data_IF_271515682588
#
_entry.id   IF_271515682588
#
_cell.length_a   1.000
_cell.length_b   1.000
_cell.length_c   1.000
_cell.angle_alpha   90.00
_cell.angle_beta   90.00
_cell.angle_gamma   90.00
#
_symmetry.space_group_name_H-M   'P 1'
#
loop_
_entity.id
_entity.type
_entity.pdbx_description
1 polymer ?
#
# COMPACT_ATOMS: atom_id res chain seq x y z
N UNK A 1 24.30 -0.24 -4.97
CA UNK A 1 24.48 -1.74 -4.77
C UNK A 1 23.94 -1.94 -3.75
N UNK A 2 24.03 -1.82 -2.79
CA UNK A 2 23.99 -2.77 -1.27
C UNK A 2 22.29 -2.54 -1.22
N UNK A 3 21.68 -1.47 -1.02
CA UNK A 3 20.42 -1.17 -1.27
C UNK A 3 18.94 -1.88 -1.98
N UNK A 4 19.87 -2.28 -3.42
CA UNK A 4 19.14 -2.46 -4.03
C UNK A 4 18.66 -4.25 -4.31
N UNK A 5 19.64 -4.72 -3.44
CA UNK A 5 19.76 -6.59 -3.03
C UNK A 5 18.91 -6.23 -2.11
N UNK A 6 18.78 -5.42 -0.97
CA UNK A 6 17.75 -5.37 0.16
C UNK A 6 16.21 -5.23 -0.50
N UNK A 7 16.39 -4.41 -1.27
CA UNK A 7 14.67 -3.79 -1.83
C UNK A 7 14.34 -4.89 -2.27
N UNK A 8 14.91 -5.78 -3.55
CA UNK A 8 14.28 -6.71 -4.08
C UNK A 8 13.80 -8.08 -3.50
N UNK A 9 14.53 -8.34 -1.64
CA UNK A 9 14.23 -9.61 -0.83
C UNK A 9 13.39 -8.95 -0.10
N UNK A 10 13.35 -7.71 -0.10
CA UNK A 10 11.76 -6.69 0.76
C UNK A 10 10.39 -7.15 0.08
N UNK A 11 10.47 -6.79 -1.25
CA UNK A 11 9.16 -6.58 -2.01
C UNK A 11 9.20 -7.72 -2.55
N UNK A 12 9.81 -8.53 -2.96
CA UNK A 12 9.35 -9.63 -3.61
C UNK A 12 9.63 -10.97 -3.03
N UNK A 13 10.24 -11.42 -1.91
CA UNK A 13 10.71 -12.02 -0.40
C UNK A 13 11.77 -12.74 -0.88
N UNK A 14 12.24 -14.13 -0.62
CA UNK A 14 13.72 -14.90 -0.66
C UNK A 14 13.52 -15.44 -2.16
N UNK A 15 14.33 -15.40 -2.55
CA UNK A 15 14.77 -16.22 -3.91
C UNK A 15 14.22 -15.87 -5.65
N UNK A 16 13.57 -14.29 -5.24
CA UNK A 16 13.01 -13.92 -6.32
C UNK A 16 14.58 -13.26 -7.33
N UNK A 17 13.95 -13.12 -8.48
CA UNK A 17 14.82 -12.25 -9.53
C UNK A 17 14.34 -10.69 -9.87
N UNK A 18 14.75 -10.08 -9.81
CA UNK A 18 14.38 -8.76 -9.92
C UNK A 18 15.56 -7.72 -11.24
N UNK A 19 14.83 -7.04 -12.09
CA UNK A 19 15.91 -6.62 -13.05
C UNK A 19 16.07 -5.12 -12.15
N UNK A 20 17.31 -4.45 -12.67
CA UNK A 20 17.24 -3.09 -12.34
C UNK A 20 16.01 -2.39 -12.18
N UNK A 21 15.86 -2.19 -13.09
CA UNK A 21 14.90 -1.24 -13.40
C UNK A 21 13.53 -1.25 -12.96
N UNK A 22 13.15 -2.73 -12.47
CA UNK A 22 11.98 -2.97 -11.37
C UNK A 22 12.49 -2.72 -9.91
N UNK A 23 13.24 -2.05 -9.65
CA UNK A 23 13.81 -1.51 -8.63
C UNK A 23 14.43 -0.12 -8.24
N UNK A 24 14.71 0.69 -8.88
CA UNK A 24 15.19 2.11 -9.44
C UNK A 24 14.03 3.07 -8.25
N UNK A 25 12.79 2.41 -8.89
CA UNK A 25 12.12 3.54 -7.74
C UNK A 25 12.01 3.28 -6.99
N UNK A 26 12.02 2.21 -6.17
CA UNK A 26 11.90 1.37 -4.88
C UNK A 26 13.18 2.17 -3.68
N UNK A 27 14.32 1.89 -5.00
CA UNK A 27 15.82 1.99 -4.20
C UNK A 27 15.92 3.83 -4.21
N UNK A 28 15.55 4.63 -4.90
CA UNK A 28 15.32 5.71 -4.50
C UNK A 28 13.79 6.60 -3.54
N UNK A 29 12.92 5.54 -3.71
CA UNK A 29 11.96 5.95 -2.35
C UNK A 29 13.01 5.49 -1.07
N UNK A 30 13.47 4.29 -0.93
CA UNK A 30 14.25 3.95 0.36
C UNK A 30 15.46 5.35 0.69
N UNK A 31 16.07 5.76 -0.29
CA UNK A 31 17.14 7.30 0.21
C UNK A 31 16.13 7.73 0.88
N UNK A 32 14.83 7.79 0.84
CA UNK A 32 14.18 8.87 1.45
C UNK A 32 14.23 8.78 2.87
N UNK A 33 14.40 7.59 3.54
CA UNK A 33 14.03 7.18 5.01
C UNK A 33 12.85 7.94 5.99
N UNK A 34 13.17 8.79 7.12
CA UNK A 34 12.00 10.13 7.45
C UNK A 34 11.40 10.25 6.56
N UNK A 35 11.51 10.66 5.42
CA UNK A 35 10.58 11.11 4.77
C UNK A 35 9.52 10.71 3.96
N UNK A 36 9.68 9.28 3.58
CA UNK A 36 9.21 8.59 3.47
C UNK A 36 8.32 7.74 4.17
N UNK A 37 8.36 7.85 5.85
CA UNK A 37 7.35 7.63 7.07
C UNK A 37 6.51 8.41 7.08
N UNK A 38 7.08 9.90 7.24
CA UNK A 38 6.07 10.94 7.56
C UNK A 38 5.41 10.99 5.74
N UNK A 39 5.68 10.64 5.01
CA UNK A 39 4.95 10.74 3.44
C UNK A 39 3.60 9.64 3.75
N UNK A 40 3.98 8.36 4.04
CA UNK A 40 3.16 7.63 4.51
C UNK A 40 2.27 7.69 5.31
N UNK A 41 2.61 7.97 5.99
CA UNK A 41 1.58 8.50 7.81
C UNK A 41 0.87 9.79 7.16
N UNK A 42 1.01 10.90 6.43
CA UNK A 42 0.20 12.18 5.80
C UNK A 42 -0.95 11.07 4.94
N UNK A 43 -0.64 10.39 4.64
CA UNK A 43 -1.45 9.76 3.50
C UNK A 43 -2.45 8.69 3.84
N UNK A 44 -2.16 7.88 4.89
CA UNK A 44 -2.72 6.46 5.37
C UNK A 44 -2.79 6.90 6.99
N UNK A 45 -2.44 7.67 7.62
CA UNK A 45 -2.08 7.57 9.03
C UNK A 45 -4.23 7.40 9.76
N UNK A 46 -4.66 8.49 8.97
CA UNK A 46 -6.08 8.37 9.23
C UNK A 46 -7.09 7.21 9.30
N UNK A 47 -6.46 6.42 8.71
CA UNK A 47 -6.79 4.65 8.74
C UNK A 47 -5.94 3.95 10.33
N UNK A 48 -5.07 4.37 10.50
CA UNK A 48 -4.59 3.92 11.46
C UNK A 48 -4.39 4.31 12.56
N UNK A 49 -5.30 5.25 13.10
CA UNK A 49 -6.13 6.19 14.10
C UNK A 49 -6.54 4.59 14.74
N UNK A 50 -6.37 4.83 16.64
CA UNK A 50 -6.41 3.85 17.35
C UNK A 50 -8.37 3.74 17.37
N UNK A 51 -8.82 4.83 17.23
CA UNK A 51 -10.55 4.93 17.11
C UNK A 51 -11.15 3.82 16.16
N UNK A 52 -10.13 3.79 14.49
CA UNK A 52 -10.57 2.77 13.74
C UNK A 52 -10.69 1.79 13.38
N UNK A 53 -12.02 0.84 13.74
CA UNK A 53 -11.87 -0.60 13.74
C UNK A 53 -11.97 -1.40 12.67
N UNK A 54 -11.23 -2.17 12.85
CA UNK A 54 -10.64 -3.27 11.45
C UNK A 54 -9.92 -2.43 10.82
N UNK A 55 -8.63 -1.55 11.63
CA UNK A 55 -7.80 -0.93 10.38
C UNK A 55 -6.66 -1.93 9.37
N UNK A 56 -6.54 -3.02 9.96
CA UNK A 56 -5.60 -3.89 9.10
C UNK A 56 -6.30 -4.38 8.40
N UNK A 57 -7.65 -5.11 8.36
CA UNK A 57 -8.83 -5.10 7.32
C UNK A 57 -8.85 -4.21 6.36
N UNK A 58 -8.64 -3.06 6.44
CA UNK A 58 -9.39 -1.61 5.56
C UNK A 58 -8.26 -1.11 4.87
N UNK A 59 -6.76 -1.35 5.26
CA UNK A 59 -5.48 -1.05 5.00
C UNK A 59 -5.29 -2.25 3.61
N UNK A 60 -5.63 -3.41 4.01
CA UNK A 60 -5.78 -4.73 3.01
C UNK A 60 -6.36 -4.70 1.89
N UNK A 61 -7.70 -4.20 2.62
CA UNK A 61 -8.87 -3.56 1.04
C UNK A 61 -8.05 -2.86 0.59
N UNK A 62 -7.60 -1.89 0.93
CA UNK A 62 -7.49 -0.79 0.03
C UNK A 62 -6.36 -1.42 -1.10
N UNK A 63 -5.41 -2.19 -0.33
CA UNK A 63 -4.28 -2.45 -1.09
C UNK A 63 -4.88 -3.41 -2.49
N UNK A 64 -5.74 -4.52 -1.70
CA UNK A 64 -5.74 -5.84 -3.20
C UNK A 64 -6.78 -5.07 -3.89
N UNK A 65 -7.62 -3.75 -3.64
CA UNK A 65 -8.76 -3.30 -4.21
C UNK A 65 -8.01 -2.52 -5.41
N UNK A 66 -6.86 -1.20 -4.77
CA UNK A 66 -5.76 -0.49 -5.77
C UNK A 66 -4.50 -1.46 -6.56
N UNK A 67 -4.47 -2.98 -6.21
CA UNK A 67 -3.60 -3.70 -6.87
C UNK A 67 -4.79 -4.55 -8.25
N UNK A 68 -5.69 -4.80 -8.02
CA UNK A 68 -6.94 -5.09 -8.43
C UNK A 68 -7.45 -3.92 -9.71
N UNK A 69 -6.64 -2.90 -10.32
CA UNK A 69 -7.37 -1.49 -10.85
C UNK A 69 -8.93 -1.42 -10.70
N UNK A 70 -9.25 -1.21 -8.90
CA UNK A 70 -10.33 -0.59 -8.76
C UNK A 70 -11.61 -1.61 -9.12
N UNK A 71 -11.04 -2.90 -9.28
CA UNK A 71 -11.96 -4.39 -9.79
C UNK A 71 -12.46 -4.44 -8.44
N UNK A 72 -13.55 -4.18 -8.14
CA UNK A 72 -14.27 -5.01 -6.72
C UNK A 72 -14.92 -6.29 -7.35
N UNK A 73 -15.06 -6.97 -7.87
CA UNK A 73 -15.23 -8.40 -8.24
C UNK A 73 -14.33 -8.83 -7.58
N UNK A 74 -12.91 -8.80 -8.59
CA UNK A 74 -11.76 -9.35 -8.31
C UNK A 74 -11.16 -9.27 -6.80
N UNK A 75 -11.38 -7.88 -6.80
CA UNK A 75 -10.82 -7.44 -5.19
C UNK A 75 -11.44 -8.24 -4.31
N UNK A 76 -13.07 -8.52 -3.80
CA UNK A 76 -13.89 -9.05 -3.39
C UNK A 76 -13.40 -11.09 -3.73
N UNK A 77 -13.46 -11.45 -4.47
CA UNK A 77 -12.73 -12.88 -4.64
C UNK A 77 -11.00 -13.06 -4.20
N UNK A 78 -10.40 -12.23 -4.13
CA UNK A 78 -8.90 -12.27 -3.87
C UNK A 78 -8.71 -11.94 -2.51
N UNK A 79 -10.07 -11.34 -1.85
CA UNK A 79 -10.26 -10.85 0.13
C UNK A 79 -10.94 -12.06 0.43
N UNK A 80 -11.41 -12.95 -0.07
CA UNK A 80 -12.38 -14.09 0.46
C UNK A 80 -13.69 -13.24 1.08
N UNK A 81 -14.36 -12.46 0.88
CA UNK A 81 -15.21 -11.74 1.13
C UNK A 81 -16.37 -11.46 0.33
N UNK A 82 -17.43 -11.19 0.89
CA UNK A 82 -18.78 -10.90 -0.27
C UNK A 82 -18.63 -9.41 -0.40
N UNK A 83 -19.24 -8.63 -2.20
CA UNK A 83 -19.08 -8.21 -2.24
C UNK A 83 -19.55 -6.61 -1.28
N UNK A 84 -20.86 -7.30 -0.48
CA UNK A 84 -21.11 -5.98 0.14
C UNK A 84 -20.25 -5.63 1.20
N UNK A 85 -19.47 -6.67 1.51
CA UNK A 85 -18.54 -6.23 2.92
C UNK A 85 -17.17 -5.68 1.95
N UNK A 86 -17.10 -5.48 0.99
CA UNK A 86 -15.65 -5.02 0.27
C UNK A 86 -16.62 -3.36 0.26
N UNK A 87 -17.73 -3.48 -0.73
CA UNK A 87 -18.09 -2.27 -0.73
C UNK A 87 -18.41 -1.57 0.45
N UNK A 88 -18.57 -1.98 1.79
CA UNK A 88 -18.72 -1.53 2.82
C UNK A 88 -17.17 -0.69 3.30
N UNK A 89 -16.18 -1.54 3.81
CA UNK A 89 -15.20 -1.12 3.81
C UNK A 89 -14.11 -0.18 2.90
N UNK A 90 -14.83 -0.11 1.59
CA UNK A 90 -14.16 0.52 0.53
C UNK A 90 -15.10 1.96 1.28
N UNK A 91 -16.52 2.25 1.34
CA UNK A 91 -16.86 3.12 1.71
C UNK A 91 -16.17 3.91 3.09
N UNK A 92 -16.14 3.16 3.88
CA UNK A 92 -15.45 3.87 4.86
C UNK A 92 -13.89 4.24 4.95
N UNK A 93 -13.03 3.40 3.94
CA UNK A 93 -12.03 4.09 3.52
C UNK A 93 -11.92 5.73 2.94
N UNK A 94 -13.17 5.32 1.97
CA UNK A 94 -13.54 7.04 1.21
C UNK A 94 -13.66 8.14 2.12
N UNK A 95 -14.14 7.56 3.19
CA UNK A 95 -14.76 8.47 4.41
C UNK A 95 -13.48 8.92 5.12
N UNK A 96 -12.60 8.00 5.39
CA UNK A 96 -11.11 8.18 6.22
C UNK A 96 -10.45 9.56 5.85
N UNK A 97 -10.21 8.88 4.57
CA UNK A 97 -9.48 9.62 3.28
C UNK A 97 -9.63 11.18 2.83
N UNK A 98 -10.71 11.07 2.71
CA UNK A 98 -12.05 12.62 2.30
C UNK A 98 -11.28 12.65 0.93
N UNK A 99 -11.30 12.06 0.12
CA UNK A 99 -10.62 12.17 -1.53
C UNK A 99 -10.92 10.85 -1.93
N UNK A 100 -11.14 10.70 -3.40
CA UNK A 100 -11.84 9.47 -3.75
C UNK A 100 -10.37 9.30 -4.98
N UNK A 101 -10.43 7.63 -4.95
CA UNK A 101 -8.87 7.29 -5.83
C UNK A 101 -9.12 6.44 -7.09
N UNK A 102 -9.91 7.62 -7.82
CA UNK A 102 -10.99 7.66 -9.35
C UNK A 102 -9.61 8.58 -9.59
N UNK A 103 -9.01 9.44 -9.11
CA UNK A 103 -8.32 10.57 -9.31
C UNK A 103 -6.45 9.50 -9.85
N UNK A 104 -6.34 9.43 -10.93
CA UNK A 104 -5.06 8.65 -11.33
C UNK A 104 -3.38 9.03 -9.88
N UNK A 105 -3.68 10.05 -10.32
CA UNK A 105 -2.02 10.89 -9.23
C UNK A 105 -3.01 10.38 -7.91
N UNK A 106 -3.44 10.57 -7.43
CA UNK A 106 -4.34 10.17 -6.01
C UNK A 106 -3.90 9.10 -5.84
N UNK A 107 -4.70 7.67 -6.45
CA UNK A 107 -4.34 6.34 -6.97
C UNK A 107 -2.76 5.98 -6.96
N UNK A 108 -1.95 6.79 -7.18
CA UNK A 108 -0.21 6.32 -7.14
C UNK A 108 -0.05 7.04 -5.92
N UNK A 109 -0.17 8.05 -5.55
CA UNK A 109 -0.18 8.77 -4.22
C UNK A 109 -0.30 7.39 -2.50
N UNK A 110 -1.10 7.14 -3.59
CA UNK A 110 -2.03 5.88 -2.38
C UNK A 110 -1.57 4.30 -2.32
N UNK A 111 -0.72 3.86 -3.64
CA UNK A 111 0.07 2.81 -3.74
C UNK A 111 1.29 2.91 -3.07
N UNK A 112 2.00 3.94 -3.63
CA UNK A 112 3.36 4.30 -3.01
C UNK A 112 3.26 4.64 -1.68
N UNK A 113 2.60 5.35 -0.87
CA UNK A 113 2.46 5.27 0.91
C UNK A 113 2.29 3.81 1.29
N UNK A 114 1.40 2.29 0.60
CA UNK A 114 1.35 1.20 1.02
C UNK A 114 2.76 0.56 0.90
N UNK A 115 3.34 1.03 -0.49
CA UNK A 115 4.62 0.16 -0.45
C UNK A 115 5.93 1.03 0.03
N UNK A 116 5.14 2.15 0.30
CA UNK A 116 6.32 2.38 1.57
C UNK A 116 6.45 1.88 3.25
N UNK A 117 5.00 1.72 3.12
CA UNK A 117 4.87 0.99 4.80
C UNK A 117 5.95 -0.61 4.29
N UNK A 118 5.45 -1.04 2.73
CA UNK A 118 6.58 -2.41 3.22
C UNK A 118 7.78 -2.45 2.92
N UNK A 119 8.22 -0.86 2.50
CA UNK A 119 9.91 -0.93 2.85
C UNK A 119 9.93 -0.45 3.79
N UNK A 120 9.47 0.21 4.70
CA UNK A 120 9.96 0.22 6.03
C UNK A 120 9.57 -1.04 6.78
N UNK A 121 8.70 -1.13 7.23
CA UNK A 121 8.36 -2.81 7.96
C UNK A 121 9.66 -3.91 7.98
N UNK A 122 10.14 -3.92 6.42
CA UNK A 122 10.93 -4.52 5.95
C UNK A 122 12.43 -4.19 6.44
N UNK A 123 12.29 -2.83 6.96
CA UNK A 123 13.98 -2.17 7.40
C UNK A 123 14.04 -2.14 8.81
N UNK A 124 13.58 -2.94 9.54
CA UNK A 124 13.54 -3.35 11.17
C UNK A 124 13.83 -4.55 11.61
N UNK A 125 13.54 -5.38 10.58
CA UNK A 125 14.41 -6.40 10.46
C UNK A 125 15.93 -6.74 9.75
#
# INVERSE_FOLDING_TARGET
MKNVIKVVRKIHGPGRIAFGDDVEVYSLLSGLGKQLEQFSQSVLGMIDKEEVKNRRDLLQTLRVYLECQGNAGEAAEKLFIHRNTLRYRLNQIKKLLGRSWEDPDYRFTLLTALKARDLIAGAND
#
